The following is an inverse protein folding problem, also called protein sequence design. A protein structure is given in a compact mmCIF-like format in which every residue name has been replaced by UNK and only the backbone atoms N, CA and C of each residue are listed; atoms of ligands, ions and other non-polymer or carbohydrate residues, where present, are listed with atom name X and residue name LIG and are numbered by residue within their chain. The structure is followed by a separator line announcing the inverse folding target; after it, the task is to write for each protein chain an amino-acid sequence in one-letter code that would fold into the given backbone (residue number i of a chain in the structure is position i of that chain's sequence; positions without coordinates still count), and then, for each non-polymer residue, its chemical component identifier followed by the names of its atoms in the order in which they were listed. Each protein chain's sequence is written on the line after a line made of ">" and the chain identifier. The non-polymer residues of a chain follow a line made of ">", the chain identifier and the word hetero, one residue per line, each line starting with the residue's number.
data_IF_713613228225
#
_entry.id   IF_713613228225
#
_cell.length_a   1.000
_cell.length_b   1.000
_cell.length_c   1.000
_cell.angle_alpha   90.00
_cell.angle_beta   90.00
_cell.angle_gamma   90.00
#
_symmetry.space_group_name_H-M   'P 1'
#
loop_
_entity.id
_entity.type
_entity.pdbx_description
1 polymer ?
#
# COMPACT_ATOMS: atom_id res chain seq x y z
N UNK A 1 -1.21 8.76 -13.76
CA UNK A 1 -0.61 9.89 -12.77
C UNK A 1 -1.25 10.31 -11.96
N UNK A 2 -3.09 10.69 -12.17
CA UNK A 2 -3.72 11.03 -10.95
C UNK A 2 -4.25 10.14 -9.41
N UNK A 3 -4.43 8.49 -10.01
CA UNK A 3 -4.13 7.94 -8.86
C UNK A 3 -2.64 8.22 -7.85
N UNK A 4 -1.29 8.10 -8.41
CA UNK A 4 -0.44 8.24 -8.13
C UNK A 4 -0.23 9.59 -7.02
N UNK A 5 -0.42 10.60 -7.85
CA UNK A 5 -0.83 12.12 -7.50
C UNK A 5 -1.27 12.17 -6.09
N UNK A 6 -2.91 11.62 -6.02
CA UNK A 6 -3.78 11.58 -4.55
C UNK A 6 -3.49 10.76 -3.70
N UNK A 7 -2.53 9.52 -4.38
CA UNK A 7 -2.63 8.68 -2.98
C UNK A 7 -0.83 9.33 -2.18
N UNK A 8 -0.36 9.84 -2.85
CA UNK A 8 1.02 10.45 -2.32
C UNK A 8 0.41 12.02 -1.44
N UNK A 9 -0.39 12.66 -2.10
CA UNK A 9 -1.38 13.89 -1.33
C UNK A 9 -2.02 12.63 0.54
N UNK A 10 -2.39 12.32 0.58
CA UNK A 10 -3.10 11.17 1.22
C UNK A 10 -1.95 10.38 2.36
N UNK A 11 -1.05 10.37 1.64
CA UNK A 11 0.19 9.60 2.55
C UNK A 11 0.03 8.57 2.24
N UNK A 12 -0.42 7.84 0.84
CA UNK A 12 -0.17 6.75 0.28
C UNK A 12 0.36 6.73 -0.42
N UNK A 13 2.06 6.56 -0.50
CA UNK A 13 3.39 6.45 -1.46
C UNK A 13 3.38 4.84 -1.52
N UNK A 14 2.63 4.67 -2.67
CA UNK A 14 3.01 3.25 -3.21
C UNK A 14 3.95 2.76 -4.12
N UNK A 15 4.51 1.60 -4.70
CA UNK A 15 5.49 1.34 -5.77
C UNK A 15 4.28 1.42 -7.02
N UNK A 16 4.78 1.97 -7.95
CA UNK A 16 4.20 2.50 -9.51
C UNK A 16 4.04 1.39 -9.90
N UNK A 17 4.66 -0.08 -9.77
CA UNK A 17 4.15 -1.12 -10.53
C UNK A 17 2.99 -1.74 -9.88
N UNK A 18 2.66 -1.23 -8.43
CA UNK A 18 1.59 -1.60 -7.75
C UNK A 18 0.53 -1.40 -8.08
N UNK A 19 0.41 0.03 -8.72
CA UNK A 19 -0.69 0.85 -9.35
C UNK A 19 -0.85 0.57 -10.52
N UNK A 20 0.06 0.64 -11.41
CA UNK A 20 -0.24 0.46 -12.88
C UNK A 20 -0.97 -1.82 -12.61
N UNK A 21 -0.43 -2.56 -11.89
CA UNK A 21 -1.33 -3.82 -11.84
C UNK A 21 -2.56 -3.57 -11.22
N UNK A 22 -2.98 -2.83 -10.31
CA UNK A 22 -3.85 -2.46 -9.68
C UNK A 22 -5.15 -1.73 -10.89
N UNK A 23 -4.92 -0.84 -12.09
CA UNK A 23 -5.30 -0.49 -12.62
C UNK A 23 -5.58 -1.63 -14.01
N UNK A 24 -4.49 -2.25 -14.44
CA UNK A 24 -4.62 -3.63 -14.90
C UNK A 24 -5.76 -4.16 -14.74
N UNK A 25 -5.56 -4.97 -13.77
CA UNK A 25 -6.60 -5.97 -13.33
C UNK A 25 -8.11 -5.50 -12.84
N UNK A 26 -8.34 -3.96 -12.81
CA UNK A 26 -9.77 -3.54 -12.62
C UNK A 26 -10.34 -3.36 -14.14
N UNK A 27 -8.93 -2.83 -15.29
CA UNK A 27 -9.53 -2.78 -16.47
C UNK A 27 -10.09 -4.48 -16.87
N UNK A 28 -9.00 -5.68 -16.58
CA UNK A 28 -9.80 -6.77 -16.83
C UNK A 28 -11.28 -7.03 -16.15
N UNK A 29 -11.05 -6.68 -15.06
CA UNK A 29 -12.77 -6.75 -14.16
C UNK A 29 -13.69 -6.28 -15.05
N UNK A 30 -13.24 -4.64 -15.43
CA UNK A 30 -14.23 -4.06 -15.99
C UNK A 30 -14.49 -4.62 -17.45
N UNK A 31 -14.48 -5.62 -18.41
CA UNK A 31 -14.85 -6.47 -19.60
C UNK A 31 -15.78 -7.11 -18.56
N UNK A 32 -15.64 -7.49 -17.77
CA UNK A 32 -16.57 -8.66 -17.10
C UNK A 32 -17.78 -8.39 -16.81
N UNK A 33 -17.90 -7.14 -16.48
CA UNK A 33 -18.96 -6.43 -15.69
C UNK A 33 -20.03 -5.94 -16.86
N UNK A 34 -21.39 -6.61 -16.47
CA UNK A 34 -22.58 -6.16 -16.57
C UNK A 34 -22.79 -4.80 -16.83
N UNK A 35 -23.36 -3.90 -17.92
CA UNK A 35 -23.72 -5.01 -19.22
C UNK A 35 -22.78 -4.64 -20.55
N UNK A 36 -21.55 -4.24 -20.39
CA UNK A 36 -20.79 -4.77 -21.25
C UNK A 36 -20.22 -6.01 -21.45
N UNK A 37 -19.76 -6.90 -20.47
CA UNK A 37 -19.37 -7.94 -20.30
C UNK A 37 -19.42 -9.06 -21.73
N UNK A 38 -18.62 -8.52 -22.09
CA UNK A 38 -19.08 -9.55 -24.13
C UNK A 38 -18.70 -11.03 -24.11
N UNK A 39 -17.73 -11.43 -23.16
CA UNK A 39 -17.80 -12.80 -23.11
C UNK A 39 -18.91 -13.58 -22.36
N UNK A 40 -19.66 -13.22 -21.85
CA UNK A 40 -21.05 -13.24 -21.07
C UNK A 40 -22.24 -13.30 -22.33
N UNK A 41 -22.26 -12.41 -23.46
CA UNK A 41 -23.04 -12.10 -24.74
C UNK A 41 -22.77 -13.51 -25.54
N UNK A 42 -21.65 -13.78 -25.72
CA UNK A 42 -20.98 -14.74 -26.93
C UNK A 42 -21.19 -16.08 -25.96
N UNK A 43 -21.01 -16.54 -24.24
CA UNK A 43 -21.58 -17.44 -23.81
C UNK A 43 -22.96 -17.58 -23.74
N UNK A 44 -23.92 -16.64 -23.65
CA UNK A 44 -25.09 -16.99 -23.79
C UNK A 44 -26.24 -16.96 -25.51
N UNK A 45 -25.20 -17.04 -26.40
CA UNK A 45 -25.27 -17.05 -28.12
C UNK A 45 -25.05 -18.66 -27.64
N UNK A 46 -23.79 -19.16 -27.50
CA UNK A 46 -24.19 -20.81 -27.24
C UNK A 46 -25.05 -21.47 -26.65
N UNK A 47 -25.04 -20.92 -25.32
CA UNK A 47 -25.92 -21.99 -24.82
C UNK A 47 -27.59 -21.26 -24.58
N UNK A 48 -28.03 -20.84 -25.33
CA UNK A 48 -29.35 -20.08 -25.52
C UNK A 48 -30.09 -19.46 -24.85
N UNK A 49 -29.20 -18.47 -23.24
CA UNK A 49 -29.28 -18.19 -22.35
C UNK A 49 -29.66 -16.45 -22.36
N UNK A 50 -30.56 -15.88 -21.92
CA UNK A 50 -30.20 -14.12 -21.59
C UNK A 50 -28.77 -13.60 -21.35
N UNK A 51 -28.38 -12.70 -21.78
CA UNK A 51 -27.20 -12.52 -21.89
C UNK A 51 -26.64 -11.66 -20.67
N UNK A 52 -27.92 -10.73 -20.32
CA UNK A 52 -27.43 -10.54 -18.87
C UNK A 52 -27.65 -11.00 -17.90
N UNK A 53 -28.76 -11.98 -17.75
CA UNK A 53 -28.41 -12.93 -16.84
C UNK A 53 -27.19 -13.55 -16.92
N UNK A 54 -27.15 -14.45 -17.71
CA UNK A 54 -25.54 -14.68 -17.61
C UNK A 54 -24.05 -13.71 -17.56
N UNK A 55 -24.43 -12.62 -17.83
CA UNK A 55 -23.15 -12.06 -17.03
C UNK A 55 -23.20 -11.60 -15.58
N UNK A 56 -24.86 -11.54 -14.87
CA UNK A 56 -24.91 -11.40 -13.84
C UNK A 56 -24.54 -12.22 -13.09
N UNK A 57 -24.71 -14.05 -13.52
CA UNK A 57 -24.27 -14.82 -13.04
C UNK A 57 -22.81 -15.36 -12.76
N UNK A 58 -22.32 -14.91 -13.98
CA UNK A 58 -20.52 -15.21 -14.44
C UNK A 58 -19.76 -14.17 -13.43
N UNK A 59 -20.29 -12.61 -13.86
CA UNK A 59 -19.76 -11.58 -12.82
C UNK A 59 -19.97 -11.56 -11.02
N UNK A 60 -20.93 -12.44 -10.54
CA UNK A 60 -21.14 -13.10 -9.11
C UNK A 60 -20.42 -14.05 -9.17
N UNK A 61 -19.59 -14.99 -9.82
CA UNK A 61 -19.25 -15.70 -9.76
C UNK A 61 -17.31 -15.19 -10.00
N UNK A 62 -16.92 -13.74 -10.19
CA UNK A 62 -15.93 -13.60 -10.83
C UNK A 62 -15.05 -12.44 -9.34
N UNK A 63 -16.31 -11.78 -8.98
CA UNK A 63 -16.22 -10.39 -8.33
C UNK A 63 -15.67 -10.97 -7.14
N UNK A 64 -15.14 -11.93 -6.42
CA UNK A 64 -14.22 -12.93 -5.42
C UNK A 64 -13.03 -12.24 -5.93
N UNK A 65 -12.06 -12.11 -7.14
CA UNK A 65 -10.74 -11.79 -7.08
C UNK A 65 -10.77 -10.22 -7.44
N UNK A 66 -11.71 -9.55 -7.51
CA UNK A 66 -11.61 -8.13 -7.19
C UNK A 66 -11.00 -7.60 -5.89
N UNK A 67 -10.64 -8.34 -4.97
CA UNK A 67 -9.75 -7.93 -3.84
C UNK A 67 -8.86 -7.98 -4.07
N UNK A 68 -8.19 -8.97 -5.19
CA UNK A 68 -6.78 -9.24 -5.19
C UNK A 68 -5.80 -7.38 -5.66
N UNK A 69 -6.52 -6.52 -6.89
CA UNK A 69 -5.71 -5.55 -6.75
C UNK A 69 -5.60 -4.81 -5.30
N UNK A 70 -6.42 -4.86 -4.45
CA UNK A 70 -6.15 -4.16 -3.16
C UNK A 70 -4.69 -4.65 -2.32
N UNK A 71 -4.61 -5.91 -2.35
CA UNK A 71 -3.52 -6.92 -1.95
C UNK A 71 -2.20 -6.21 -2.49
N UNK A 72 -1.76 -5.75 -3.96
CA UNK A 72 -1.10 -5.25 -4.61
C UNK A 72 -0.57 -4.03 -3.50
N UNK A 73 -1.71 -3.06 -3.14
CA UNK A 73 -1.70 -1.90 -2.74
C UNK A 73 -0.96 -1.95 -1.30
N UNK A 74 -1.53 -2.69 -0.45
CA UNK A 74 -1.65 -3.08 1.21
C UNK A 74 -0.70 -3.88 1.42
N UNK A 75 0.00 -4.70 -0.05
CA UNK A 75 1.11 -5.86 0.56
C UNK A 75 2.28 -5.75 -0.67
N UNK A 76 2.77 -5.01 -0.59
CA UNK A 76 3.89 -5.27 -1.80
C UNK A 76 4.29 -6.17 -1.94
N UNK A 77 4.84 -6.78 -0.89
CA UNK A 77 5.74 -7.58 -0.67
C UNK A 77 5.13 -8.89 -1.97
N UNK A 78 3.27 -9.43 -1.61
CA UNK A 78 3.21 -10.11 -3.12
C UNK A 78 3.77 -9.80 -4.41
N UNK A 79 4.76 -8.70 -4.53
CA UNK A 79 5.05 -8.07 -5.87
C UNK A 79 6.77 -8.84 -6.35
N UNK A 80 7.43 -9.31 -4.93
CA UNK A 80 8.11 -10.18 -4.67
C UNK A 80 9.49 -9.15 -4.92
N UNK A 81 9.10 -7.57 -4.92
CA UNK A 81 9.77 -6.27 -4.67
C UNK A 81 10.80 -6.11 -3.44
N UNK A 82 12.05 -6.06 -3.51
CA UNK A 82 13.00 -6.26 -2.17
C UNK A 82 12.80 -7.22 -0.97
N UNK A 83 12.39 -8.40 -1.80
CA UNK A 83 11.95 -9.47 -0.51
C UNK A 83 12.85 -10.74 -0.58
N UNK A 84 13.74 -11.21 0.63
CA UNK A 84 13.82 -12.22 0.62
C UNK A 84 13.30 -13.72 0.11
N UNK A 85 14.04 -14.61 -0.20
CA UNK A 85 13.26 -15.68 -0.63
C UNK A 85 12.21 -16.24 0.23
N UNK A 86 12.44 -16.41 1.51
CA UNK A 86 11.42 -16.83 2.55
C UNK A 86 10.61 -16.08 2.86
N UNK A 87 10.89 -14.66 2.63
CA UNK A 87 9.87 -13.67 3.25
C UNK A 87 8.44 -14.01 1.88
N UNK A 88 9.22 -14.45 0.56
CA UNK A 88 8.62 -14.46 -0.56
C UNK A 88 7.32 -15.78 -0.74
N UNK A 89 7.79 -16.88 0.31
CA UNK A 89 7.44 -18.08 0.51
C UNK A 89 6.40 -18.06 1.47
N UNK A 90 7.10 -17.01 2.94
CA UNK A 90 5.92 -16.81 3.84
C UNK A 90 4.60 -15.86 3.02
N UNK A 91 4.60 -14.60 2.72
CA UNK A 91 3.21 -13.94 1.79
C UNK A 91 2.98 -14.72 1.13
N UNK A 92 3.22 -15.56 0.31
CA UNK A 92 2.52 -16.22 -1.09
C UNK A 92 1.90 -17.19 0.04
N UNK A 93 2.20 -18.20 0.96
CA UNK A 93 1.17 -19.10 1.68
C UNK A 93 0.21 -18.38 2.28
N UNK A 94 0.17 -17.43 3.12
CA UNK A 94 -0.21 -16.20 3.70
C UNK A 94 -1.53 -15.54 2.30
N UNK A 95 -1.66 -14.89 1.64
CA UNK A 95 -1.96 -14.56 0.41
C UNK A 95 -2.74 -15.58 -0.41
N UNK A 96 -2.47 -17.01 -0.10
CA UNK A 96 -3.32 -18.31 -0.65
C UNK A 96 -3.93 -18.36 0.40
N UNK A 97 -3.83 -18.57 1.41
CA UNK A 97 -4.56 -18.91 2.98
C UNK A 97 -5.59 -17.67 2.89
N UNK A 98 -5.39 -16.54 2.95
CA UNK A 98 -6.54 -15.12 2.77
C UNK A 98 -7.32 -15.38 1.59
N UNK A 99 -7.02 -15.88 0.65
CA UNK A 99 -7.73 -15.68 -1.08
C UNK A 99 -8.88 -16.94 -0.19
N UNK A 100 -8.42 -17.57 -0.08
CA UNK A 100 -9.25 -19.16 0.43
C UNK A 100 -10.03 -19.12 1.29
N UNK A 101 -10.02 -18.55 2.42
CA UNK A 101 -10.56 -17.98 3.59
C UNK A 101 -11.91 -16.98 2.76
N UNK A 102 -10.80 -15.88 1.85
CA UNK A 102 -12.31 -14.82 1.62
C UNK A 102 -13.43 -15.55 0.89
N UNK A 103 -12.84 -16.18 0.09
CA UNK A 103 -13.77 -17.07 -1.08
C UNK A 103 -14.60 -17.81 -0.55
N UNK A 104 -14.14 -18.63 0.49
CA UNK A 104 -14.98 -19.25 1.58
C UNK A 104 -15.62 -18.90 2.24
N UNK A 105 -15.97 -17.26 2.95
CA UNK A 105 -16.48 -16.34 3.19
C UNK A 105 -17.87 -15.70 2.41
N UNK A 106 -17.26 -15.71 1.03
CA UNK A 106 -17.99 -15.15 -0.02
C UNK A 106 -19.12 -16.06 -0.55
N UNK A 107 -18.49 -17.51 -0.30
CA UNK A 107 -19.57 -18.40 -0.94
C UNK A 107 -20.09 -19.00 0.29
N UNK A 108 -20.03 -18.83 0.94
CA UNK A 108 -20.95 -19.24 2.81
C UNK A 108 -20.68 -20.80 2.68
N UNK A 109 -19.02 -21.32 2.09
CA UNK A 109 -19.18 -22.67 2.59
C UNK A 109 -17.51 -22.83 2.32
N UNK A 110 -17.18 -23.86 2.71
CA UNK A 110 -15.57 -24.04 2.92
C UNK A 110 -15.45 -25.77 2.45
N UNK A 111 -15.66 -26.56 4.28
CA UNK A 111 -15.87 -28.23 3.69
C UNK A 111 -17.74 -28.36 3.92
N UNK A 112 -18.22 -27.74 4.71
CA UNK A 112 -19.73 -27.42 4.85
C UNK A 112 -20.03 -25.92 4.82
N UNK A 113 -21.42 -26.29 4.69
CA UNK A 113 -21.79 -24.60 5.23
C UNK A 113 -21.66 -23.68 6.51
N UNK A 114 -21.28 -22.34 5.58
CA UNK A 114 -20.61 -21.69 7.05
C UNK A 114 -21.78 -21.70 8.30
N UNK A 115 -21.67 -21.43 9.22
CA UNK A 115 -22.32 -20.35 9.97
C UNK A 115 -21.97 -19.35 9.61
N UNK A 116 -22.91 -17.73 10.11
CA UNK A 116 -22.84 -16.69 9.63
C UNK A 116 -21.55 -15.99 10.76
N UNK A 117 -20.99 -16.50 11.63
CA UNK A 117 -19.95 -15.94 12.69
C UNK A 117 -18.93 -16.99 11.53
N UNK A 118 -19.01 -17.72 11.88
CA UNK A 118 -17.53 -18.80 10.95
C UNK A 118 -17.40 -17.91 9.01
N UNK A 119 -17.75 -17.30 8.44
CA UNK A 119 -17.96 -16.68 7.27
C UNK A 119 -17.82 -15.10 8.05
N UNK A 120 -17.89 -14.37 9.03
CA UNK A 120 -17.35 -13.17 9.41
C UNK A 120 -15.96 -13.42 10.29
N UNK A 121 -15.72 -14.58 10.49
CA UNK A 121 -14.22 -14.94 11.11
C UNK A 121 -13.20 -15.09 10.08
N UNK A 122 -14.00 -15.81 9.03
CA UNK A 122 -13.10 -15.94 7.44
C UNK A 122 -12.51 -14.79 6.90
N UNK A 123 -13.76 -13.68 7.03
CA UNK A 123 -13.50 -12.57 6.52
C UNK A 123 -12.01 -11.71 7.24
N UNK A 124 -12.08 -11.94 8.51
CA UNK A 124 -11.23 -11.17 9.32
C UNK A 124 -10.14 -11.47 9.61
N UNK A 125 -9.73 -12.78 9.25
CA UNK A 125 -8.76 -13.62 8.72
C UNK A 125 -8.33 -13.15 7.38
N UNK A 126 -8.99 -13.33 6.38
CA UNK A 126 -8.67 -12.81 4.97
C UNK A 126 -8.28 -11.32 5.12
N UNK A 127 -9.13 -10.33 5.29
CA UNK A 127 -8.66 -9.19 5.59
C UNK A 127 -7.34 -8.86 6.42
N UNK A 128 -6.64 -9.85 7.71
CA UNK A 128 -5.84 -9.74 8.36
C UNK A 128 -4.28 -10.65 7.51
N UNK A 129 -4.59 -11.65 6.69
CA UNK A 129 -3.67 -11.85 5.70
C UNK A 129 -3.01 -10.96 4.70
N UNK A 130 -3.86 -10.06 4.26
CA UNK A 130 -3.66 -9.19 3.20
C UNK A 130 -3.37 -7.77 3.75
N UNK A 131 -3.60 -7.52 4.83
CA UNK A 131 -3.09 -6.54 5.47
C UNK A 131 -2.58 -6.79 7.23
N UNK A 132 -1.29 -7.56 7.41
CA UNK A 132 -0.76 -7.53 8.52
C UNK A 132 -0.60 -6.10 8.60
N UNK A 133 -0.26 -5.38 8.26
CA UNK A 133 0.74 -3.89 8.97
C UNK A 133 -0.77 -3.47 9.61
N UNK A 134 -2.07 -3.76 9.63
CA UNK A 134 -3.17 -3.01 10.13
C UNK A 134 -2.77 -3.40 11.38
N UNK A 135 -2.13 -4.76 11.79
CA UNK A 135 -2.16 -4.90 13.22
C UNK A 135 -0.24 -4.50 13.82
N UNK A 136 0.49 -4.61 13.02
CA UNK A 136 1.57 -4.25 13.00
C UNK A 136 1.98 -2.90 13.67
N UNK A 137 1.48 -2.51 12.90
CA UNK A 137 1.48 -0.57 13.17
C UNK A 137 0.59 0.06 14.26
N UNK A 138 -0.20 -0.68 14.69
CA UNK A 138 -1.26 -0.82 16.30
C UNK A 138 0.42 -0.91 17.39
N UNK A 139 1.41 -2.49 17.18
CA UNK A 139 2.11 -2.62 18.22
C UNK A 139 3.29 -1.55 18.25
N UNK A 140 3.92 -1.24 16.74
CA UNK A 140 4.95 -0.39 16.52
C UNK A 140 5.01 0.12 15.43
N UNK A 141 4.49 1.73 15.05
CA UNK A 141 4.08 2.20 14.26
C UNK A 141 5.31 2.11 12.69
N UNK A 142 5.10 2.50 11.58
CA UNK A 142 5.77 2.14 10.54
C UNK A 142 7.15 3.10 10.59
N UNK A 143 6.87 4.40 10.47
CA UNK A 143 7.94 5.58 10.82
C UNK A 143 7.54 6.44 12.09
N UNK A 144 8.60 6.75 12.23
CA UNK A 144 9.55 8.08 13.31
C UNK A 144 9.63 8.83 12.46
N UNK A 145 8.89 10.33 12.93
CA UNK A 145 9.29 11.34 12.11
C UNK A 145 10.24 11.94 13.08
N UNK A 146 10.86 12.65 12.23
CA UNK A 146 12.09 13.59 12.40
C UNK A 146 11.31 14.99 12.17
N UNK A 147 11.82 15.81 13.03
CA UNK A 147 11.32 17.27 12.40
C UNK A 147 12.85 17.65 11.72
N UNK A 148 12.18 18.66 10.57
CA UNK A 148 13.10 18.94 9.69
C UNK A 148 14.19 19.30 10.01
N UNK A 149 13.93 20.29 10.62
CA UNK A 149 15.46 21.06 11.49
C UNK A 149 16.45 19.84 11.80
N UNK A 150 16.26 18.94 12.42
CA UNK A 150 17.32 17.58 12.89
C UNK A 150 17.61 16.97 11.38
N UNK A 151 16.84 17.21 10.57
CA UNK A 151 17.30 16.12 9.35
C UNK A 151 18.91 16.05 8.44
N UNK A 152 19.51 17.38 8.75
CA UNK A 152 21.23 17.40 8.52
C UNK A 152 22.09 16.52 9.47
N UNK A 153 21.34 17.13 10.40
CA UNK A 153 22.04 16.50 12.03
C UNK A 153 22.33 15.08 11.42
N UNK A 154 20.84 14.25 11.43
CA UNK A 154 20.67 12.65 11.32
C UNK A 154 21.51 11.84 9.28
N UNK A 155 21.14 12.84 8.59
CA UNK A 155 22.37 12.36 7.62
C UNK A 155 23.26 12.27 7.46
N UNK A 156 24.11 13.19 8.03
CA UNK A 156 25.29 13.59 8.26
C UNK A 156 26.08 12.40 9.73
N UNK A 157 25.57 11.96 10.49
CA UNK A 157 25.52 10.87 11.57
C UNK A 157 25.78 9.66 11.03
N UNK A 158 26.98 8.94 11.01
CA UNK A 158 27.38 7.57 10.92
C UNK A 158 26.98 6.37 11.83
N UNK A 159 26.73 6.60 12.76
CA UNK A 159 25.90 6.32 13.99
C UNK A 159 24.46 5.04 13.82
N UNK A 160 24.62 4.23 14.93
CA UNK A 160 23.65 3.67 14.57
C UNK A 160 21.67 3.88 14.62
N UNK A 161 21.59 5.09 14.32
CA UNK A 161 20.57 6.01 13.93
C UNK A 161 20.73 6.85 13.36
N UNK A 162 22.15 6.99 12.60
CA UNK A 162 22.21 7.55 11.43
C UNK A 162 21.29 7.10 9.98
N UNK A 163 21.46 8.08 8.93
CA UNK A 163 20.71 7.63 7.91
C UNK A 163 21.92 7.72 6.76
N UNK A 164 22.95 7.60 7.39
CA UNK A 164 24.40 7.26 6.36
C UNK A 164 23.89 5.99 4.96
N UNK A 165 23.94 6.86 3.65
CA UNK A 165 23.93 5.33 2.76
C UNK A 165 22.81 5.70 1.52
N UNK A 166 22.76 4.98 0.83
CA UNK A 166 21.74 4.90 -0.62
C UNK A 166 20.36 4.20 0.62
N UNK A 167 19.45 5.89 0.11
CA UNK A 167 18.28 5.85 1.04
C UNK A 167 16.63 6.39 0.34
N UNK A 168 15.95 5.71 0.46
CA UNK A 168 14.31 6.07 0.09
C UNK A 168 13.47 6.84 1.27
N UNK A 169 13.78 8.19 1.31
CA UNK A 169 13.30 8.40 2.73
C UNK A 169 11.77 9.51 2.16
N UNK A 170 10.90 9.34 2.74
CA UNK A 170 9.83 10.07 2.79
C UNK A 170 9.80 11.48 3.81
N UNK A 171 9.49 12.20 2.88
CA UNK A 171 9.37 13.98 3.53
C UNK A 171 8.13 14.02 3.21
N UNK A 172 7.70 15.26 4.34
CA UNK A 172 6.38 16.08 3.81
C UNK A 172 6.69 17.21 4.26
N UNK A 173 6.32 18.18 3.10
CA UNK A 173 6.68 19.41 3.12
C UNK A 173 5.67 20.45 3.33
N UNK A 174 5.46 21.58 3.63
CA UNK A 174 4.24 22.62 3.71
C UNK A 174 4.49 23.52 3.10
N UNK A 175 3.34 24.50 2.55
CA UNK A 175 3.60 26.03 1.80
C UNK A 175 3.05 26.31 1.09
N UNK A 176 2.70 27.96 0.91
CA UNK A 176 1.84 28.42 0.23
C UNK A 176 1.39 27.41 -1.14
N UNK A 177 0.03 27.53 -1.72
CA UNK A 177 -0.44 27.29 -2.99
C UNK A 177 0.01 28.44 -4.20
N UNK A 178 0.44 28.20 -5.10
CA UNK A 178 0.95 29.13 -5.99
C UNK A 178 -0.09 30.07 -6.69
N UNK A 179 -1.22 28.96 -6.82
CA UNK A 179 -2.82 29.87 -7.00
C UNK A 179 -3.48 30.72 -6.27
N UNK A 180 -2.97 30.50 -4.87
CA UNK A 180 -3.84 31.04 -3.75
C UNK A 180 -2.64 31.11 -2.55
N UNK A 181 -2.34 31.90 -2.10
CA UNK A 181 -1.19 32.59 -1.86
C UNK A 181 -1.55 32.29 -0.13
N UNK A 182 -2.75 32.61 0.58
CA UNK A 182 -3.56 32.17 1.71
C UNK A 182 -3.99 30.60 2.30
N UNK A 183 -3.83 29.75 0.99
CA UNK A 183 -4.16 28.28 1.20
C UNK A 183 -2.50 27.79 1.30
N UNK A 184 -2.14 27.08 2.56
CA UNK A 184 -1.36 26.01 2.45
C UNK A 184 -1.51 24.99 2.15
N UNK A 185 -0.76 24.18 1.31
CA UNK A 185 -0.68 23.20 0.70
C UNK A 185 0.07 22.18 1.43
N UNK A 186 0.16 20.78 1.76
CA UNK A 186 0.74 19.74 2.18
C UNK A 186 0.82 18.86 1.11
N UNK A 187 2.53 18.39 1.11
CA UNK A 187 2.62 17.35 0.18
C UNK A 187 3.67 16.18 0.60
N UNK A 188 3.54 15.08 0.42
CA UNK A 188 4.71 14.16 0.42
C UNK A 188 5.77 13.67 -0.50
N UNK A 189 6.88 13.73 -0.58
CA UNK A 189 7.68 13.22 -1.46
C UNK A 189 8.29 12.18 -1.26
N UNK A 190 9.23 11.34 -2.28
CA UNK A 190 10.13 10.68 -1.68
C UNK A 190 11.54 11.24 -2.66
N UNK A 191 12.64 11.30 -1.17
CA UNK A 191 13.74 11.50 -1.30
C UNK A 191 14.65 10.39 -1.76
N UNK A 192 15.01 10.36 -3.26
CA UNK A 192 16.33 9.23 -3.14
C UNK A 192 18.30 9.78 -3.17
N UNK A 193 18.43 9.07 -1.78
CA UNK A 193 19.36 10.02 -1.57
C UNK A 193 20.59 8.95 -1.68
N UNK A 194 21.71 9.57 -2.56
CA UNK A 194 22.92 8.51 -2.88
C UNK A 194 23.99 8.59 -1.69
N UNK A 195 24.21 7.27 -1.22
CA UNK A 195 25.48 7.59 -0.17
C UNK A 195 26.79 7.57 -0.26
N UNK A 196 26.92 8.15 -1.41
CA UNK A 196 28.76 8.67 -1.75
C UNK A 196 29.02 9.78 -2.13
N UNK A 197 27.59 10.68 -1.39
CA UNK A 197 27.87 12.27 -1.27
C UNK A 197 27.89 12.67 0.61
N UNK A 198 28.52 13.77 0.72
CA UNK A 198 27.66 14.11 1.85
C UNK A 198 26.38 14.90 2.15
N UNK A 199 26.02 14.73 3.21
CA UNK A 199 24.34 15.04 3.56
C UNK A 199 24.00 16.23 2.94
N UNK A 200 24.61 17.13 2.80
CA UNK A 200 24.19 18.66 1.98
C UNK A 200 23.96 18.25 0.43
N UNK A 201 25.22 17.90 0.13
CA UNK A 201 25.27 17.31 -1.25
C UNK A 201 23.85 16.17 -1.74
N UNK A 202 23.68 15.17 -1.00
CA UNK A 202 22.80 14.36 -0.70
C UNK A 202 21.46 14.80 -1.30
N UNK A 203 20.62 15.74 -0.44
CA UNK A 203 19.58 16.69 -0.56
C UNK A 203 19.92 17.43 -1.89
N UNK A 204 20.22 18.53 -2.42
CA UNK A 204 20.55 18.90 -3.32
C UNK A 204 20.27 18.30 -4.50
N UNK A 205 20.88 17.23 -4.39
CA UNK A 205 20.99 16.32 -5.90
C UNK A 205 19.73 15.72 -5.79
N UNK A 206 18.94 15.17 -4.82
CA UNK A 206 17.35 14.63 -4.59
C UNK A 206 16.84 16.37 -5.34
N UNK A 207 17.11 17.13 -5.34
CA UNK A 207 16.16 18.21 -5.25
C UNK A 207 15.87 18.83 -4.11
N UNK A 208 16.37 19.15 -3.05
CA UNK A 208 15.84 19.58 -1.72
C UNK A 208 16.81 20.39 -1.24
N UNK A 209 17.19 21.48 -1.57
CA UNK A 209 17.96 22.36 -1.14
C UNK A 209 17.02 22.90 0.35
N UNK A 210 17.96 22.58 1.56
CA UNK A 210 17.76 23.23 2.87
C UNK A 210 18.26 24.06 3.37
N UNK A 211 18.02 25.25 3.62
CA UNK A 211 18.59 26.38 4.57
C UNK A 211 17.77 26.00 6.38
N UNK A 212 18.60 26.10 7.01
CA UNK A 212 18.24 26.14 8.80
C UNK A 212 18.44 27.28 9.53
N UNK A 213 17.36 28.06 9.35
CA UNK A 213 16.96 29.06 10.29
C UNK A 213 16.02 29.55 11.38
N UNK A 214 16.60 29.75 12.49
CA UNK A 214 15.51 29.99 13.80
C UNK A 214 15.05 28.66 14.14
N UNK A 215 15.71 27.49 13.87
CA UNK A 215 15.22 25.93 14.42
C UNK A 215 13.78 25.63 13.08
N UNK A 216 13.82 26.29 11.58
CA UNK A 216 12.60 26.02 10.89
C UNK A 216 13.77 25.79 9.78
N UNK A 217 13.11 24.34 8.64
CA UNK A 217 14.21 23.51 7.88
C UNK A 217 13.16 24.45 6.60
N UNK A 218 13.42 25.47 6.04
CA UNK A 218 13.69 26.63 4.88
C UNK A 218 13.73 25.73 3.83
N UNK A 219 12.95 25.32 2.86
CA UNK A 219 12.95 24.51 1.41
C UNK A 219 13.16 25.65 -0.13
N UNK A 220 14.02 25.95 -0.26
CA UNK A 220 14.41 26.74 -1.55
C UNK A 220 13.64 25.58 -3.24
N UNK A 221 13.40 26.55 -4.03
CA UNK A 221 12.68 26.47 -4.90
C UNK A 221 13.82 25.15 -5.65
N UNK A 222 13.85 24.08 -6.66
CA UNK A 222 14.45 23.15 -6.79
C UNK A 222 14.76 23.39 -8.44
N UNK A 223 16.02 23.35 -9.12
CA UNK A 223 16.28 23.65 -10.10
C UNK A 223 15.91 22.74 -11.36
N UNK A 224 15.19 23.02 -12.16
CA UNK A 224 14.88 23.07 -13.48
C UNK A 224 15.59 21.48 -13.95
N UNK A 225 15.45 20.36 -13.72
CA UNK A 225 15.92 18.96 -14.46
C UNK A 225 16.06 18.19 -12.84
N UNK A 226 15.95 18.94 -11.65
CA UNK A 226 16.24 17.89 -10.35
C UNK A 226 14.58 16.84 -10.39
N UNK A 227 15.13 15.76 -9.69
CA UNK A 227 14.01 15.01 -9.91
C UNK A 227 12.41 15.71 -8.52
N UNK A 228 13.03 16.27 -8.06
CA UNK A 228 11.54 17.30 -6.83
C UNK A 228 11.07 18.14 -7.74
N UNK A 229 11.62 19.04 -8.64
CA UNK A 229 10.94 19.86 -9.91
C UNK A 229 9.79 20.45 -9.86
N UNK A 230 9.06 19.36 -10.26
CA UNK A 230 7.74 18.74 -10.93
C UNK A 230 6.88 18.74 -9.61
N UNK A 231 7.31 18.09 -8.48
CA UNK A 231 6.50 17.20 -7.21
C UNK A 231 6.41 18.62 -6.63
N UNK A 232 7.35 19.77 -6.83
CA UNK A 232 6.86 20.87 -5.43
C UNK A 232 6.43 22.03 -6.51
N UNK A 233 6.44 22.25 -7.96
CA UNK A 233 5.81 22.97 -8.74
C UNK A 233 4.48 23.61 -8.24
N UNK A 234 3.94 23.29 -7.45
CA UNK A 234 2.43 23.47 -6.50
C UNK A 234 2.77 24.75 -5.79
N UNK A 235 3.55 24.91 -5.20
CA UNK A 235 4.28 25.67 -3.83
C UNK A 235 4.74 27.11 -4.86
N UNK A 236 3.93 28.27 -3.83
CA UNK A 236 4.98 29.72 -4.25
C UNK A 236 5.92 29.62 -3.19
N UNK A 237 7.05 29.47 -3.69
CA UNK A 237 8.61 29.84 -3.39
C UNK A 237 8.72 31.07 -2.87
N UNK A 238 7.81 32.19 -3.66
CA UNK A 238 8.17 33.73 -3.19
C UNK A 238 6.97 34.36 -3.04
N UNK A 239 5.99 33.96 -1.99
CA UNK A 239 5.30 34.12 -1.09
C UNK A 239 5.79 34.80 0.33
N UNK A 240 4.95 35.66 0.70
CA UNK A 240 5.29 36.05 2.38
C UNK A 240 5.79 35.08 2.88
N UNK A 241 5.36 33.46 3.03
CA UNK A 241 5.28 32.42 3.97
C UNK A 241 6.13 31.79 3.45
N UNK A 242 7.19 30.93 3.96
CA UNK A 242 8.12 30.11 3.18
C UNK A 242 7.72 28.97 2.68
N UNK A 243 8.18 27.91 2.09
CA UNK A 243 7.70 26.66 2.35
C UNK A 243 9.06 25.86 3.32
N UNK A 244 8.43 25.13 3.68
CA UNK A 244 8.67 24.08 5.06
C UNK A 244 9.26 22.75 4.77
N UNK A 245 10.27 22.07 5.21
CA UNK A 245 10.32 20.78 5.17
C UNK A 245 9.54 20.50 6.72
N UNK A 246 8.47 20.11 7.27
CA UNK A 246 8.29 19.96 8.54
C UNK A 246 8.84 18.20 9.26
N UNK A 247 8.24 17.18 8.41
CA UNK A 247 9.55 15.80 8.95
C UNK A 247 9.70 14.91 7.62
N UNK A 248 10.87 14.26 8.29
CA UNK A 248 11.36 13.37 7.72
C UNK A 248 11.31 12.43 8.84
N UNK A 249 10.32 11.18 7.27
CA UNK A 249 10.03 10.04 8.18
C UNK A 249 10.96 8.72 7.93
N UNK A 250 11.52 8.18 8.81
CA UNK A 250 12.48 6.90 8.53
C UNK A 250 11.51 5.99 9.07
N UNK A 251 11.99 4.52 8.60
CA UNK A 251 11.44 3.40 9.29
C UNK A 251 11.80 3.22 10.28
N UNK A 252 10.77 3.04 10.95
CA UNK A 252 11.25 2.25 12.63
C UNK A 252 12.03 1.49 12.80
N UNK A 253 13.52 1.21 12.94
CA UNK A 253 14.27 0.04 13.43
C UNK A 253 13.58 -0.76 14.48
N UNK A 254 14.06 -2.10 14.32
CA UNK A 254 13.58 -3.48 14.94
C UNK A 254 12.19 -3.65 14.50
N UNK A 255 11.59 -3.43 14.05
CA UNK A 255 9.83 -3.99 13.53
C UNK A 255 9.91 -5.08 13.49
N UNK A 256 8.91 -5.54 14.37
CA UNK A 256 8.38 -7.00 14.29
C UNK A 256 8.15 -7.26 12.88
N UNK A 257 8.81 -8.86 13.08
CA UNK A 257 8.58 -9.30 11.51
C UNK A 257 6.94 -9.50 11.29
N UNK A 258 6.49 -9.21 9.72
CA UNK A 258 5.30 -9.01 9.65
C UNK A 258 4.85 -10.75 9.93
N UNK A 259 5.48 -11.69 9.34
CA UNK A 259 5.11 -13.21 9.51
C UNK A 259 4.61 -13.35 10.86
N UNK A 260 4.89 -12.73 11.86
CA UNK A 260 4.03 -12.86 13.14
C UNK A 260 2.96 -12.80 13.37
N UNK A 261 2.42 -11.58 12.47
CA UNK A 261 1.11 -11.31 12.63
C UNK A 261 0.21 -12.39 11.87
N UNK A 262 0.68 -13.09 10.71
CA UNK A 262 -0.06 -14.03 10.17
C UNK A 262 -0.68 -14.95 10.94
N UNK A 263 0.46 -16.00 12.20
CA UNK A 263 0.55 -17.02 13.13
C UNK A 263 -0.77 -16.85 13.64
N UNK A 264 -1.21 -16.31 14.02
CA UNK A 264 -2.82 -16.36 15.44
C UNK A 264 -3.42 -16.22 13.73
N UNK A 265 -4.06 -15.60 13.05
CA UNK A 265 -4.91 -15.73 11.92
C UNK A 265 -5.18 -17.31 11.37
N UNK A 266 -3.74 -17.84 10.60
CA UNK A 266 -3.40 -18.68 10.66
C UNK A 266 -4.40 -20.19 11.45
N UNK A 267 -3.70 -20.13 12.52
CA UNK A 267 -4.09 -21.18 13.54
C UNK A 267 -5.91 -20.84 13.57
N UNK A 268 -6.61 -19.53 13.71
CA UNK A 268 -7.57 -19.58 13.96
C UNK A 268 -8.27 -20.33 12.77
N UNK A 269 -7.77 -19.88 11.28
CA UNK A 269 -8.38 -20.70 10.05
C UNK A 269 -8.07 -21.99 10.23
N UNK A 270 -7.01 -23.02 10.72
CA UNK A 270 -7.25 -24.22 11.26
C UNK A 270 -7.78 -24.38 12.20
N UNK A 271 -8.20 -23.87 13.08
CA UNK A 271 -9.78 -24.19 14.26
C UNK A 271 -10.69 -24.23 13.28
N UNK A 272 -11.22 -23.70 12.62
CA UNK A 272 -12.04 -23.50 11.86
C UNK A 272 -12.46 -24.58 11.00
N UNK A 273 -11.25 -24.91 10.12
CA UNK A 273 -11.05 -26.09 9.17
C UNK A 273 -11.40 -27.45 9.92
N UNK A 274 -10.79 -27.54 11.33
CA UNK A 274 -10.75 -29.00 12.08
C UNK A 274 -12.17 -28.95 12.58
N UNK A 275 -12.67 -27.61 13.09
CA UNK A 275 -14.44 -27.76 13.58
C UNK A 275 -15.51 -28.10 11.87
N UNK A 276 -15.26 -27.58 11.26
CA UNK A 276 -16.20 -28.34 9.78
C UNK A 276 -15.65 -30.02 9.59
N UNK A 277 -14.08 -29.80 9.54
CA UNK A 277 -14.32 -31.32 8.91
C UNK A 277 -15.06 -32.54 10.15
N UNK A 278 -14.90 -32.10 11.55
CA UNK A 278 -15.62 -33.01 12.27
C UNK A 278 -17.25 -32.82 12.01
N UNK A 279 -17.64 -31.64 11.87
CA UNK A 279 -18.84 -31.84 11.19
C UNK A 279 -19.59 -32.29 10.12
N UNK A 280 -18.36 -32.44 9.34
CA UNK A 280 -18.70 -33.12 8.00
C UNK A 280 -18.66 -34.64 8.00
N UNK A 281 -18.12 -34.97 8.94
CA UNK A 281 -18.18 -36.53 9.33
C UNK A 281 -19.12 -37.12 10.35
N UNK A 282 -19.76 -35.82 10.86
CA UNK A 282 -21.35 -36.57 11.53
C UNK A 282 -22.33 -36.23 10.84
N UNK A 283 -22.47 -35.53 9.52
CA UNK A 283 -23.29 -35.86 8.63
C UNK A 283 -23.71 -36.70 7.65
N UNK A 284 -22.44 -37.45 7.67
CA UNK A 284 -21.78 -38.33 7.02
C UNK A 284 -22.01 -40.26 7.08
N UNK A 285 -22.70 -40.31 8.37
CA UNK A 285 -22.48 -41.61 9.25
C UNK A 285 -23.69 -41.39 9.78
#
# INVERSE_FOLDING_TARGET
>A
PVIVMVGAQNGLIVPLVAVHLFVFYFGILADDTPPVGLAAFAAAAISRGDPIRTGIQGFSYDIRTAVLPFMFIFNTDILLIDVTFLDGVIVFIASVAGMLAFCSAVQHYMFVRNRIWESLLLLVIAFSMFRPDFWQDRVSPPYIEIPGHEVLSRLGDDGPNGLAGDQRLRVQLSGPDFDDADRILQRNAILELDGALTADMRLEQAGLMLDISDGIALVGEPFPGMPLFQELGDFDFYADRPVTLDYLFVETPDRPARAFFYLPFLAVLLVIGIIQHRRKRQSAG
#
